data_IF_045896282121
#
_entry.id   IF_045896282121
#
_cell.length_a   1.000
_cell.length_b   1.000
_cell.length_c   1.000
_cell.angle_alpha   90.00
_cell.angle_beta   90.00
_cell.angle_gamma   90.00
#
_symmetry.space_group_name_H-M   'P 1'
#
loop_
_entity.id
_entity.type
_entity.pdbx_description
1 polymer ?
2 polymer ?
3 non-polymer ?
4 non-polymer ?
5 non-polymer ?
6 water ?
#
loop_
_entity_poly.entity_id
_entity_poly.type
_entity_poly.pdbx_seq_one_letter_code
_entity_poly.pdbx_strand_id
2 'polydeoxyribonucleotide' '(DT)(DT)(DT)(DT)(DT)(DT)' ?
#
# COMPACT_ATOMS: atom_id res chain seq x y z
N UNK A 1 -18.75 10.08 19.31
CA UNK A 1 -17.87 10.58 18.22
C UNK A 1 -18.20 9.95 16.86
N UNK A 2 -18.24 8.60 16.78
CA UNK A 2 -18.55 7.92 15.52
C UNK A 2 -19.78 8.50 14.83
N UNK A 3 -19.68 8.80 13.53
CA UNK A 3 -20.79 9.36 12.74
C UNK A 3 -22.08 8.55 12.87
N UNK A 4 -23.20 9.26 13.08
CA UNK A 4 -24.49 8.60 13.21
C UNK A 4 -24.98 8.16 11.83
N UNK A 5 -25.70 7.05 11.79
CA UNK A 5 -26.21 6.52 10.53
C UNK A 5 -27.42 7.35 10.08
N UNK A 6 -27.25 8.13 8.99
CA UNK A 6 -28.32 8.97 8.46
C UNK A 6 -29.46 8.20 7.81
N UNK A 7 -30.53 8.92 7.47
CA UNK A 7 -31.70 8.32 6.83
C UNK A 7 -31.38 8.06 5.36
N UNK A 8 -30.64 8.98 4.77
CA UNK A 8 -30.23 8.86 3.37
C UNK A 8 -28.71 8.85 3.29
N UNK A 9 -28.18 8.16 2.28
CA UNK A 9 -26.75 8.05 2.06
C UNK A 9 -25.95 9.29 2.44
N UNK A 10 -24.79 9.05 3.04
CA UNK A 10 -23.90 10.12 3.46
C UNK A 10 -22.49 9.60 3.70
N UNK A 11 -21.49 10.41 3.37
CA UNK A 11 -20.10 10.04 3.59
C UNK A 11 -19.59 10.90 4.75
N UNK A 12 -19.05 10.25 5.77
CA UNK A 12 -18.54 10.98 6.94
C UNK A 12 -17.10 10.61 7.24
N UNK A 13 -16.43 11.46 8.00
CA UNK A 13 -15.04 11.20 8.36
C UNK A 13 -14.94 10.84 9.83
N UNK A 14 -13.91 10.05 10.16
CA UNK A 14 -13.66 9.63 11.53
C UNK A 14 -12.17 9.78 11.78
N UNK A 15 -11.81 10.69 12.68
CA UNK A 15 -10.42 10.94 13.00
C UNK A 15 -10.17 10.72 14.48
N UNK A 16 -9.26 9.80 14.80
CA UNK A 16 -8.90 9.50 16.18
C UNK A 16 -7.49 8.92 16.19
N UNK A 17 -6.74 9.15 17.28
CA UNK A 17 -5.36 8.65 17.38
C UNK A 17 -5.18 7.15 17.16
N UNK A 18 -3.95 6.76 16.86
CA UNK A 18 -3.65 5.36 16.66
C UNK A 18 -3.91 4.56 17.92
N UNK A 19 -4.52 3.40 17.73
CA UNK A 19 -4.84 2.53 18.84
C UNK A 19 -6.10 2.92 19.59
N UNK A 20 -6.78 3.98 19.17
CA UNK A 20 -7.99 4.40 19.89
C UNK A 20 -9.18 3.45 19.74
N UNK A 21 -9.24 2.70 18.65
CA UNK A 21 -10.35 1.76 18.48
C UNK A 21 -11.17 1.91 17.22
N UNK A 22 -10.70 2.73 16.30
CA UNK A 22 -11.40 2.97 15.04
C UNK A 22 -11.77 1.71 14.27
N UNK A 23 -10.84 0.76 14.21
CA UNK A 23 -11.06 -0.48 13.46
C UNK A 23 -11.71 -1.62 14.23
N UNK A 24 -11.90 -1.42 15.53
CA UNK A 24 -12.49 -2.48 16.36
C UNK A 24 -13.68 -2.03 17.20
N UNK A 25 -13.48 -1.03 18.05
CA UNK A 25 -14.56 -0.51 18.90
C UNK A 25 -15.73 0.04 18.08
N UNK A 26 -15.42 0.89 17.10
CA UNK A 26 -16.43 1.51 16.27
C UNK A 26 -17.31 0.51 15.53
N UNK A 27 -16.72 -0.44 14.77
CA UNK A 27 -17.61 -1.38 14.09
C UNK A 27 -18.42 -2.22 15.06
N UNK A 28 -17.88 -2.49 16.24
CA UNK A 28 -18.59 -3.26 17.25
C UNK A 28 -19.83 -2.48 17.67
N UNK A 29 -19.64 -1.19 17.92
CA UNK A 29 -20.74 -0.33 18.32
C UNK A 29 -21.85 -0.34 17.27
N UNK A 30 -21.48 -0.12 16.01
CA UNK A 30 -22.45 -0.11 14.94
C UNK A 30 -23.23 -1.41 14.87
N UNK A 31 -22.52 -2.52 14.99
CA UNK A 31 -23.14 -3.83 14.94
C UNK A 31 -24.12 -3.97 16.09
N UNK A 32 -23.75 -3.46 17.24
CA UNK A 32 -24.63 -3.52 18.42
C UNK A 32 -25.92 -2.77 18.18
N UNK A 33 -25.89 -1.75 17.32
CA UNK A 33 -27.08 -0.98 17.03
C UNK A 33 -27.96 -1.69 16.01
N UNK A 34 -27.47 -2.79 15.46
CA UNK A 34 -28.24 -3.55 14.50
C UNK A 34 -27.88 -3.32 13.04
N UNK A 35 -26.72 -2.72 12.79
CA UNK A 35 -26.31 -2.46 11.42
C UNK A 35 -25.32 -3.51 10.90
N UNK A 36 -25.35 -3.74 9.59
CA UNK A 36 -24.42 -4.68 8.96
C UNK A 36 -23.23 -3.81 8.54
N UNK A 37 -22.04 -4.15 9.02
CA UNK A 37 -20.86 -3.34 8.73
C UNK A 37 -19.73 -4.04 7.99
N UNK A 38 -19.19 -3.34 6.99
CA UNK A 38 -18.08 -3.85 6.19
C UNK A 38 -16.88 -2.93 6.46
N UNK A 39 -15.77 -3.52 6.88
CA UNK A 39 -14.56 -2.74 7.14
C UNK A 39 -13.46 -3.11 6.15
N UNK A 40 -13.06 -2.15 5.32
CA UNK A 40 -12.01 -2.38 4.34
C UNK A 40 -10.69 -1.84 4.88
N UNK A 41 -9.71 -2.71 5.01
CA UNK A 41 -8.40 -2.34 5.53
C UNK A 41 -7.34 -2.75 4.51
N UNK A 42 -6.30 -1.94 4.33
CA UNK A 42 -5.26 -2.28 3.34
C UNK A 42 -4.29 -3.39 3.77
N UNK A 43 -4.33 -3.75 5.04
CA UNK A 43 -3.41 -4.75 5.57
C UNK A 43 -3.95 -6.18 5.78
N UNK A 44 -3.33 -7.14 5.10
CA UNK A 44 -3.73 -8.54 5.27
C UNK A 44 -3.43 -8.94 6.73
N UNK A 45 -2.26 -8.55 7.22
CA UNK A 45 -1.88 -8.88 8.60
C UNK A 45 -2.91 -8.37 9.61
N UNK A 46 -3.29 -7.10 9.49
CA UNK A 46 -4.26 -6.52 10.42
C UNK A 46 -5.64 -7.17 10.27
N UNK A 47 -6.07 -7.37 9.04
CA UNK A 47 -7.37 -7.98 8.75
C UNK A 47 -7.48 -9.34 9.43
N UNK A 48 -6.48 -10.19 9.24
CA UNK A 48 -6.49 -11.51 9.88
C UNK A 48 -6.47 -11.30 11.38
N UNK A 49 -5.74 -10.27 11.81
CA UNK A 49 -5.64 -9.95 13.22
C UNK A 49 -6.95 -9.53 13.84
N UNK A 50 -7.79 -8.81 13.09
CA UNK A 50 -9.07 -8.36 13.60
C UNK A 50 -9.97 -9.56 13.93
N UNK A 51 -9.90 -10.59 13.09
CA UNK A 51 -10.69 -11.78 13.31
C UNK A 51 -10.45 -12.40 14.66
N UNK A 52 -9.19 -12.66 14.96
CA UNK A 52 -8.81 -13.27 16.24
C UNK A 52 -9.15 -12.38 17.42
N UNK A 53 -8.74 -11.11 17.36
CA UNK A 53 -8.99 -10.17 18.44
C UNK A 53 -10.47 -9.93 18.74
N UNK A 54 -11.25 -9.63 17.70
CA UNK A 54 -12.67 -9.38 17.88
C UNK A 54 -13.33 -10.61 18.51
N UNK A 55 -12.85 -11.78 18.12
CA UNK A 55 -13.38 -13.03 18.63
C UNK A 55 -13.23 -13.19 20.13
N UNK A 56 -12.05 -12.91 20.67
CA UNK A 56 -11.85 -13.08 22.09
C UNK A 56 -11.92 -11.82 22.94
N UNK A 57 -12.26 -10.68 22.34
CA UNK A 57 -12.32 -9.44 23.09
C UNK A 57 -13.67 -8.75 22.96
N UNK A 58 -14.34 -8.94 21.82
CA UNK A 58 -15.64 -8.32 21.61
C UNK A 58 -16.71 -9.39 21.45
N UNK A 59 -16.34 -10.63 21.77
CA UNK A 59 -17.27 -11.73 21.67
C UNK A 59 -17.96 -11.76 20.31
N UNK A 60 -17.19 -11.63 19.25
CA UNK A 60 -17.77 -11.66 17.92
C UNK A 60 -16.79 -12.24 16.90
N UNK A 61 -17.26 -13.22 16.13
CA UNK A 61 -16.46 -13.86 15.11
C UNK A 61 -16.93 -13.32 13.77
N UNK A 62 -16.32 -12.22 13.33
CA UNK A 62 -16.70 -11.60 12.06
C UNK A 62 -16.26 -12.38 10.84
N UNK A 63 -16.82 -12.00 9.71
CA UNK A 63 -16.46 -12.62 8.45
C UNK A 63 -15.11 -11.99 8.11
N UNK A 64 -14.23 -12.80 7.52
CA UNK A 64 -12.91 -12.33 7.14
C UNK A 64 -12.68 -12.65 5.67
N UNK A 65 -12.18 -11.66 4.94
CA UNK A 65 -11.91 -11.84 3.52
C UNK A 65 -10.55 -11.25 3.14
N UNK A 66 -9.62 -12.12 2.75
CA UNK A 66 -8.29 -11.72 2.32
C UNK A 66 -7.92 -12.70 1.22
N UNK A 67 -6.88 -12.38 0.46
CA UNK A 67 -6.46 -13.27 -0.61
C UNK A 67 -5.85 -14.56 -0.09
N UNK A 68 -5.49 -14.56 1.18
CA UNK A 68 -4.86 -15.72 1.80
C UNK A 68 -5.86 -16.60 2.54
N UNK A 69 -6.82 -15.99 3.23
CA UNK A 69 -7.80 -16.77 3.95
C UNK A 69 -9.16 -16.10 4.01
N UNK A 70 -10.20 -16.91 3.88
CA UNK A 70 -11.57 -16.42 3.95
C UNK A 70 -12.29 -17.16 5.06
N UNK A 71 -13.08 -16.43 5.82
CA UNK A 71 -13.86 -17.02 6.90
C UNK A 71 -15.26 -16.42 6.87
N UNK A 72 -16.25 -17.24 6.57
CA UNK A 72 -17.63 -16.77 6.52
C UNK A 72 -18.39 -17.35 7.70
N UNK A 73 -18.84 -16.48 8.59
CA UNK A 73 -19.56 -16.88 9.80
C UNK A 73 -21.00 -16.40 9.76
N UNK A 74 -21.25 -15.33 9.02
CA UNK A 74 -22.60 -14.79 8.93
C UNK A 74 -22.80 -13.68 9.95
N UNK A 75 -21.70 -13.25 10.57
CA UNK A 75 -21.76 -12.17 11.54
C UNK A 75 -22.16 -10.86 10.87
N UNK A 76 -22.61 -9.87 11.65
CA UNK A 76 -23.02 -8.57 11.10
C UNK A 76 -21.84 -7.64 10.79
N UNK A 77 -20.63 -8.14 10.98
CA UNK A 77 -19.41 -7.37 10.69
C UNK A 77 -18.47 -8.18 9.80
N UNK A 78 -17.99 -7.54 8.74
CA UNK A 78 -17.05 -8.19 7.83
C UNK A 78 -15.76 -7.37 7.69
N UNK A 79 -14.63 -8.05 7.84
CA UNK A 79 -13.33 -7.40 7.66
C UNK A 79 -12.76 -7.93 6.36
N UNK A 80 -12.36 -7.01 5.49
CA UNK A 80 -11.81 -7.39 4.19
C UNK A 80 -10.71 -6.41 3.78
N UNK A 81 -9.72 -6.91 3.06
CA UNK A 81 -8.68 -6.02 2.58
C UNK A 81 -9.27 -5.35 1.34
N UNK A 82 -8.73 -4.19 0.97
CA UNK A 82 -9.21 -3.49 -0.21
C UNK A 82 -8.98 -4.39 -1.41
N UNK A 83 -7.84 -5.08 -1.41
CA UNK A 83 -7.52 -5.98 -2.51
C UNK A 83 -8.56 -7.05 -2.76
N UNK A 84 -8.96 -7.75 -1.71
CA UNK A 84 -9.95 -8.82 -1.82
C UNK A 84 -11.30 -8.25 -2.21
N UNK A 85 -11.60 -7.06 -1.71
CA UNK A 85 -12.85 -6.36 -2.00
C UNK A 85 -12.92 -6.07 -3.50
N UNK A 86 -11.83 -5.57 -4.06
CA UNK A 86 -11.80 -5.27 -5.49
C UNK A 86 -11.89 -6.58 -6.28
N UNK A 87 -11.17 -7.60 -5.82
CA UNK A 87 -11.17 -8.90 -6.48
C UNK A 87 -12.55 -9.57 -6.45
N UNK A 88 -13.35 -9.28 -5.42
CA UNK A 88 -14.68 -9.86 -5.31
C UNK A 88 -15.67 -9.13 -6.22
N UNK A 89 -15.27 -7.98 -6.75
CA UNK A 89 -16.15 -7.25 -7.65
C UNK A 89 -16.80 -6.01 -7.05
N UNK A 90 -16.31 -5.54 -5.90
CA UNK A 90 -16.89 -4.35 -5.31
C UNK A 90 -18.08 -4.58 -4.40
N UNK A 91 -18.93 -3.58 -4.28
CA UNK A 91 -20.12 -3.65 -3.41
C UNK A 91 -21.18 -4.65 -3.87
N UNK A 92 -21.78 -5.33 -2.91
CA UNK A 92 -22.83 -6.30 -3.17
C UNK A 92 -24.17 -5.63 -2.85
N UNK A 93 -25.19 -5.95 -3.64
CA UNK A 93 -26.50 -5.35 -3.43
C UNK A 93 -27.11 -5.62 -2.07
N UNK A 94 -27.46 -4.54 -1.38
CA UNK A 94 -28.07 -4.65 -0.06
C UNK A 94 -27.33 -5.53 0.95
N UNK A 95 -26.01 -5.57 0.85
CA UNK A 95 -25.22 -6.38 1.76
C UNK A 95 -24.89 -5.68 3.08
N UNK A 96 -24.59 -4.38 3.01
CA UNK A 96 -24.24 -3.64 4.21
C UNK A 96 -24.88 -2.26 4.35
N UNK A 97 -25.10 -1.86 5.61
CA UNK A 97 -25.69 -0.56 5.91
C UNK A 97 -24.57 0.48 6.04
N UNK A 98 -23.43 0.03 6.52
CA UNK A 98 -22.28 0.90 6.72
C UNK A 98 -21.02 0.28 6.13
N UNK A 99 -20.26 1.11 5.42
CA UNK A 99 -19.01 0.66 4.85
C UNK A 99 -17.93 1.59 5.39
N UNK A 100 -16.96 1.00 6.06
CA UNK A 100 -15.86 1.79 6.61
C UNK A 100 -14.60 1.64 5.77
N UNK A 101 -14.20 2.74 5.12
CA UNK A 101 -12.98 2.78 4.34
C UNK A 101 -11.93 3.11 5.38
N UNK A 102 -11.42 2.05 6.02
CA UNK A 102 -10.43 2.13 7.07
C UNK A 102 -9.05 2.54 6.55
N UNK A 103 -8.26 3.18 7.42
CA UNK A 103 -6.91 3.65 7.09
C UNK A 103 -6.90 4.39 5.75
N UNK A 104 -7.82 5.32 5.58
CA UNK A 104 -7.94 6.10 4.34
C UNK A 104 -6.79 7.08 4.08
N UNK A 105 -5.72 6.97 4.85
CA UNK A 105 -4.55 7.82 4.67
C UNK A 105 -3.58 7.10 3.72
N UNK A 106 -3.85 5.82 3.46
CA UNK A 106 -3.00 5.02 2.60
C UNK A 106 -3.08 5.43 1.14
N UNK A 107 -1.93 5.71 0.55
CA UNK A 107 -1.88 6.12 -0.85
C UNK A 107 -1.34 5.06 -1.81
N UNK A 108 -1.49 3.78 -1.47
CA UNK A 108 -1.08 2.72 -2.38
C UNK A 108 -2.26 2.68 -3.36
N UNK A 109 -2.01 2.26 -4.61
CA UNK A 109 -3.08 2.23 -5.62
C UNK A 109 -4.29 1.35 -5.28
N UNK A 110 -4.08 0.25 -4.57
CA UNK A 110 -5.19 -0.63 -4.23
C UNK A 110 -6.16 0.09 -3.29
N UNK A 111 -5.63 0.77 -2.28
CA UNK A 111 -6.50 1.49 -1.36
C UNK A 111 -7.26 2.59 -2.13
N UNK A 112 -6.56 3.36 -2.96
CA UNK A 112 -7.20 4.42 -3.72
C UNK A 112 -8.37 3.87 -4.57
N UNK A 113 -8.09 2.83 -5.35
CA UNK A 113 -9.12 2.20 -6.18
C UNK A 113 -10.27 1.65 -5.33
N UNK A 114 -9.93 1.05 -4.21
CA UNK A 114 -10.93 0.48 -3.33
C UNK A 114 -11.86 1.54 -2.78
N UNK A 115 -11.30 2.63 -2.26
CA UNK A 115 -12.11 3.70 -1.71
C UNK A 115 -12.97 4.37 -2.78
N UNK A 116 -12.38 4.60 -3.95
CA UNK A 116 -13.11 5.22 -5.05
C UNK A 116 -14.28 4.32 -5.46
N UNK A 117 -14.06 3.01 -5.46
CA UNK A 117 -15.11 2.08 -5.82
C UNK A 117 -16.27 2.25 -4.85
N UNK A 118 -15.96 2.30 -3.56
CA UNK A 118 -16.98 2.48 -2.53
C UNK A 118 -17.74 3.81 -2.73
N UNK A 119 -16.99 4.90 -2.89
CA UNK A 119 -17.62 6.20 -3.07
C UNK A 119 -18.54 6.24 -4.29
N UNK A 120 -18.35 5.30 -5.21
CA UNK A 120 -19.17 5.25 -6.43
C UNK A 120 -20.28 4.18 -6.43
N UNK A 121 -20.12 3.12 -5.64
CA UNK A 121 -21.11 2.05 -5.63
C UNK A 121 -21.92 1.95 -4.34
N UNK A 122 -21.38 2.49 -3.25
CA UNK A 122 -22.04 2.42 -1.95
C UNK A 122 -23.54 2.73 -1.96
N UNK A 123 -23.91 3.93 -2.37
CA UNK A 123 -25.30 4.32 -2.39
C UNK A 123 -26.18 3.38 -3.20
N UNK A 124 -25.74 3.04 -4.41
CA UNK A 124 -26.49 2.13 -5.27
C UNK A 124 -26.60 0.75 -4.63
N UNK A 125 -25.59 0.37 -3.86
CA UNK A 125 -25.57 -0.93 -3.20
C UNK A 125 -26.49 -0.96 -1.98
N UNK A 126 -27.05 0.19 -1.63
CA UNK A 126 -27.95 0.24 -0.49
C UNK A 126 -27.34 0.66 0.84
N UNK A 127 -26.07 1.05 0.82
CA UNK A 127 -25.40 1.48 2.04
C UNK A 127 -25.88 2.89 2.38
N UNK A 128 -26.16 3.15 3.65
CA UNK A 128 -26.62 4.48 4.05
C UNK A 128 -25.50 5.35 4.57
N UNK A 129 -24.36 4.73 4.89
CA UNK A 129 -23.25 5.46 5.43
C UNK A 129 -21.87 4.95 5.02
N UNK A 130 -20.99 5.87 4.67
CA UNK A 130 -19.63 5.51 4.33
C UNK A 130 -18.75 6.32 5.26
N UNK A 131 -17.84 5.64 5.94
CA UNK A 131 -16.94 6.33 6.86
C UNK A 131 -15.48 6.24 6.39
N UNK A 132 -14.82 7.38 6.37
CA UNK A 132 -13.42 7.47 5.96
C UNK A 132 -12.62 7.62 7.26
N UNK A 133 -12.06 6.51 7.75
CA UNK A 133 -11.33 6.52 9.01
C UNK A 133 -9.80 6.52 8.92
N UNK A 134 -9.18 7.33 9.77
CA UNK A 134 -7.71 7.43 9.85
C UNK A 134 -7.28 8.26 11.04
N UNK A 135 -6.11 7.94 11.58
CA UNK A 135 -5.55 8.68 12.71
C UNK A 135 -4.72 9.84 12.14
N UNK A 136 -4.49 9.81 10.82
CA UNK A 136 -3.66 10.82 10.19
C UNK A 136 -4.22 11.45 8.92
N UNK A 137 -5.25 12.30 9.04
CA UNK A 137 -5.88 12.97 7.88
C UNK A 137 -4.89 13.83 7.08
N UNK A 138 -5.21 14.13 5.81
CA UNK A 138 -4.41 14.93 4.89
C UNK A 138 -3.47 16.01 5.44
N UNK A 139 -4.01 17.08 5.98
CA UNK A 139 -3.13 18.12 6.48
C UNK A 139 -2.65 17.93 7.92
N UNK A 140 -2.63 16.70 8.41
CA UNK A 140 -2.22 16.45 9.78
C UNK A 140 -0.72 16.41 10.02
N UNK A 141 -0.33 16.87 11.20
CA UNK A 141 1.07 16.91 11.61
C UNK A 141 1.20 15.97 12.80
N UNK A 142 2.33 15.31 12.93
CA UNK A 142 2.56 14.40 14.03
C UNK A 142 2.39 15.10 15.38
N UNK A 143 1.51 14.55 16.22
CA UNK A 143 1.25 15.10 17.54
C UNK A 143 1.62 14.08 18.60
N UNK A 144 1.99 14.56 19.80
CA UNK A 144 2.37 13.68 20.92
C UNK A 144 1.32 12.62 21.22
N UNK A 145 1.75 11.39 21.44
CA UNK A 145 0.83 10.31 21.76
C UNK A 145 0.97 10.01 23.25
N UNK A 146 -0.16 9.97 23.97
CA UNK A 146 -0.17 9.70 25.42
C UNK A 146 0.54 8.42 25.90
N UNK A 147 0.53 7.38 25.09
CA UNK A 147 1.15 6.11 25.49
C UNK A 147 2.56 5.91 24.93
N UNK A 148 3.04 6.85 24.12
CA UNK A 148 4.35 6.65 23.50
C UNK A 148 5.49 7.63 23.82
N UNK A 149 6.49 7.12 24.52
CA UNK A 149 7.68 7.91 24.85
C UNK A 149 8.59 7.83 23.63
N UNK A 150 9.03 8.96 23.12
CA UNK A 150 9.89 9.00 21.94
C UNK A 150 11.35 9.25 22.32
N UNK A 151 12.21 8.26 22.07
CA UNK A 151 13.62 8.39 22.42
C UNK A 151 14.53 8.29 21.19
N UNK A 152 15.30 9.33 20.94
CA UNK A 152 16.21 9.32 19.80
C UNK A 152 17.36 8.35 20.00
N UNK A 153 17.78 7.72 18.92
CA UNK A 153 18.91 6.80 18.95
C UNK A 153 20.17 7.65 18.88
N UNK A 154 21.30 7.08 19.29
CA UNK A 154 22.56 7.78 19.24
C UNK A 154 23.57 6.93 18.49
N UNK A 155 24.84 7.24 18.66
CA UNK A 155 25.91 6.50 18.02
C UNK A 155 26.30 5.30 18.86
N UNK A 156 25.79 5.26 20.09
CA UNK A 156 26.07 4.16 21.01
C UNK A 156 25.19 2.94 20.72
N UNK A 157 25.83 1.79 20.60
CA UNK A 157 25.09 0.57 20.33
C UNK A 157 25.94 -0.35 19.49
N UNK A 158 25.76 -1.66 19.65
CA UNK A 158 26.54 -2.61 18.89
C UNK A 158 25.91 -3.00 17.54
N UNK A 159 24.79 -2.36 17.19
CA UNK A 159 24.11 -2.66 15.95
C UNK A 159 23.95 -1.42 15.07
N UNK A 160 24.72 -1.35 13.98
CA UNK A 160 24.66 -0.21 13.06
C UNK A 160 23.25 -0.05 12.49
N UNK A 161 22.76 1.19 12.43
CA UNK A 161 21.41 1.43 11.95
C UNK A 161 21.26 2.82 11.34
N UNK A 162 21.26 2.86 10.01
CA UNK A 162 21.10 4.08 9.24
C UNK A 162 21.95 5.25 9.75
N UNK A 163 23.23 5.01 9.98
CA UNK A 163 24.11 6.07 10.45
C UNK A 163 24.21 6.14 11.97
N UNK A 164 23.28 5.51 12.66
CA UNK A 164 23.26 5.48 14.12
C UNK A 164 23.45 4.04 14.54
N UNK A 165 23.08 3.73 15.78
CA UNK A 165 23.21 2.37 16.28
C UNK A 165 22.07 2.00 17.22
N UNK A 166 21.85 0.70 17.39
CA UNK A 166 20.81 0.21 18.29
C UNK A 166 21.48 -0.60 19.40
N UNK A 167 21.24 -0.21 20.67
CA UNK A 167 21.84 -0.95 21.79
C UNK A 167 21.10 -2.27 21.96
N UNK A 168 21.84 -3.37 22.08
CA UNK A 168 21.21 -4.68 22.23
C UNK A 168 20.26 -4.79 23.42
N UNK A 169 20.60 -4.16 24.54
CA UNK A 169 19.72 -4.24 25.71
C UNK A 169 18.40 -3.53 25.45
N UNK A 170 18.34 -2.75 24.38
CA UNK A 170 17.14 -2.03 24.04
C UNK A 170 16.11 -2.96 23.34
N UNK A 171 16.59 -4.08 22.81
CA UNK A 171 15.70 -5.02 22.12
C UNK A 171 15.81 -6.45 22.63
N UNK A 172 16.73 -6.70 23.54
CA UNK A 172 16.94 -8.02 24.13
C UNK A 172 15.78 -8.30 25.09
N UNK A 173 14.94 -9.27 24.74
CA UNK A 173 13.80 -9.58 25.58
C UNK A 173 12.67 -8.63 25.25
N UNK A 174 11.45 -9.16 25.20
CA UNK A 174 10.31 -8.32 24.85
C UNK A 174 9.99 -8.40 23.37
N UNK A 175 9.03 -7.61 22.93
CA UNK A 175 8.62 -7.60 21.53
C UNK A 175 8.93 -6.23 20.95
N UNK A 176 9.56 -6.23 19.77
CA UNK A 176 9.94 -4.97 19.13
C UNK A 176 9.78 -5.01 17.62
N UNK A 177 9.41 -3.86 17.05
CA UNK A 177 9.24 -3.74 15.61
C UNK A 177 10.24 -2.72 15.08
N UNK A 178 11.00 -3.14 14.07
CA UNK A 178 11.99 -2.26 13.45
C UNK A 178 11.64 -2.00 11.99
N UNK A 179 11.46 -0.73 11.64
CA UNK A 179 11.14 -0.37 10.27
C UNK A 179 12.39 -0.06 9.46
N UNK A 180 12.47 -0.67 8.28
CA UNK A 180 13.56 -0.48 7.34
C UNK A 180 12.91 -0.10 6.01
N UNK A 181 13.56 0.78 5.26
CA UNK A 181 13.02 1.25 3.98
C UNK A 181 12.91 0.19 2.88
N UNK A 182 13.71 -0.88 2.95
CA UNK A 182 13.68 -1.90 1.91
C UNK A 182 13.64 -3.34 2.42
N UNK A 183 13.20 -4.25 1.56
CA UNK A 183 13.12 -5.67 1.90
C UNK A 183 14.51 -6.23 2.19
N UNK A 184 15.46 -5.86 1.33
CA UNK A 184 16.84 -6.31 1.46
C UNK A 184 17.41 -5.94 2.82
N UNK A 185 17.16 -4.72 3.28
CA UNK A 185 17.67 -4.27 4.58
C UNK A 185 17.02 -5.10 5.70
N UNK A 186 15.75 -5.43 5.54
CA UNK A 186 15.03 -6.21 6.53
C UNK A 186 15.69 -7.56 6.71
N UNK A 187 16.00 -8.21 5.60
CA UNK A 187 16.65 -9.52 5.63
C UNK A 187 18.02 -9.44 6.29
N UNK A 188 18.79 -8.41 5.93
CA UNK A 188 20.13 -8.23 6.48
C UNK A 188 20.13 -7.97 7.97
N UNK A 189 19.22 -7.10 8.42
CA UNK A 189 19.13 -6.77 9.85
C UNK A 189 18.67 -7.98 10.63
N UNK A 190 17.61 -8.63 10.17
CA UNK A 190 17.10 -9.82 10.85
C UNK A 190 18.23 -10.84 11.00
N UNK A 191 18.98 -11.06 9.94
CA UNK A 191 20.09 -12.00 9.97
C UNK A 191 21.12 -11.55 11.01
N UNK A 192 21.46 -10.28 10.98
CA UNK A 192 22.43 -9.72 11.94
C UNK A 192 21.95 -9.98 13.37
N UNK A 193 20.67 -9.70 13.63
CA UNK A 193 20.11 -9.90 14.95
C UNK A 193 20.05 -11.38 15.34
N UNK A 194 19.62 -12.24 14.42
CA UNK A 194 19.55 -13.67 14.70
C UNK A 194 20.93 -14.19 15.05
N UNK A 195 21.95 -13.67 14.38
CA UNK A 195 23.31 -14.10 14.63
C UNK A 195 23.79 -13.72 16.02
N UNK A 196 23.14 -12.74 16.63
CA UNK A 196 23.49 -12.28 17.97
C UNK A 196 22.73 -13.05 19.04
N UNK A 197 21.98 -14.07 18.62
CA UNK A 197 21.22 -14.87 19.57
C UNK A 197 19.86 -14.32 19.92
N UNK A 198 19.36 -13.39 19.11
CA UNK A 198 18.05 -12.79 19.35
C UNK A 198 17.02 -13.42 18.41
N UNK A 199 15.77 -13.49 18.84
CA UNK A 199 14.72 -14.06 18.01
C UNK A 199 14.19 -12.98 17.07
N UNK A 200 14.73 -12.94 15.85
CA UNK A 200 14.34 -11.93 14.87
C UNK A 200 13.82 -12.52 13.59
N UNK A 201 12.80 -11.89 13.03
CA UNK A 201 12.19 -12.32 11.79
C UNK A 201 11.89 -11.12 10.90
N UNK A 202 12.00 -11.32 9.59
CA UNK A 202 11.72 -10.25 8.67
C UNK A 202 10.32 -10.43 8.14
N UNK A 203 9.69 -9.31 7.79
CA UNK A 203 8.36 -9.37 7.21
C UNK A 203 8.15 -8.20 6.27
N UNK A 204 7.58 -8.52 5.11
CA UNK A 204 7.27 -7.54 4.08
C UNK A 204 6.35 -8.23 3.10
N UNK A 205 5.79 -7.45 2.16
CA UNK A 205 4.87 -7.99 1.18
C UNK A 205 5.47 -9.22 0.50
N UNK A 206 4.72 -10.32 0.51
CA UNK A 206 5.21 -11.54 -0.12
C UNK A 206 5.46 -12.67 0.87
N UNK A 207 5.75 -12.31 2.11
CA UNK A 207 6.00 -13.32 3.12
C UNK A 207 4.68 -13.62 3.85
N UNK A 208 4.60 -14.80 4.46
CA UNK A 208 3.39 -15.18 5.18
C UNK A 208 3.28 -14.43 6.51
N UNK A 209 2.07 -13.94 6.80
CA UNK A 209 1.81 -13.21 8.04
C UNK A 209 2.13 -14.08 9.26
N UNK A 210 2.09 -15.39 9.09
CA UNK A 210 2.36 -16.35 10.16
C UNK A 210 3.80 -16.30 10.67
N UNK A 211 4.69 -15.67 9.92
CA UNK A 211 6.08 -15.58 10.33
C UNK A 211 6.22 -14.77 11.61
N UNK A 212 5.21 -13.96 11.90
CA UNK A 212 5.25 -13.14 13.10
C UNK A 212 4.54 -13.89 14.22
N UNK A 213 5.28 -14.30 15.26
CA UNK A 213 4.71 -15.02 16.40
C UNK A 213 3.72 -14.13 17.16
N UNK A 214 2.63 -14.73 17.61
CA UNK A 214 1.59 -14.03 18.34
C UNK A 214 2.06 -13.60 19.72
N UNK A 215 2.90 -14.42 20.34
CA UNK A 215 3.41 -14.12 21.67
C UNK A 215 4.88 -14.45 21.82
N UNK A 216 5.43 -14.16 22.98
CA UNK A 216 6.83 -14.44 23.25
C UNK A 216 7.76 -13.40 22.63
N UNK A 217 8.97 -13.34 23.17
CA UNK A 217 9.99 -12.40 22.71
C UNK A 217 10.25 -12.51 21.22
N UNK A 218 10.35 -11.35 20.56
CA UNK A 218 10.61 -11.33 19.14
C UNK A 218 10.95 -9.93 18.65
N UNK A 219 11.76 -9.87 17.60
CA UNK A 219 12.10 -8.60 16.98
C UNK A 219 11.70 -8.75 15.52
N UNK A 220 10.66 -8.03 15.12
CA UNK A 220 10.22 -8.09 13.73
C UNK A 220 10.88 -6.94 12.98
N UNK A 221 11.45 -7.23 11.82
CA UNK A 221 12.09 -6.20 11.02
C UNK A 221 11.25 -6.13 9.75
N UNK A 222 10.56 -5.02 9.56
CA UNK A 222 9.69 -4.90 8.41
C UNK A 222 9.72 -3.60 7.63
N UNK A 223 9.12 -3.68 6.46
CA UNK A 223 8.96 -2.55 5.55
C UNK A 223 7.62 -1.92 5.96
N UNK A 224 7.17 -0.95 5.17
CA UNK A 224 5.89 -0.31 5.47
C UNK A 224 4.71 -1.28 5.35
N UNK A 225 5.00 -2.57 5.17
CA UNK A 225 3.94 -3.56 5.08
C UNK A 225 3.25 -3.67 6.46
N UNK A 226 3.94 -3.18 7.48
CA UNK A 226 3.38 -3.20 8.83
C UNK A 226 3.19 -1.80 9.38
N UNK A 227 3.12 -0.82 8.48
CA UNK A 227 2.95 0.56 8.88
C UNK A 227 1.54 0.89 9.39
N UNK A 228 0.52 0.34 8.76
CA UNK A 228 -0.84 0.66 9.18
C UNK A 228 -1.71 -0.50 9.62
N UNK A 229 -2.75 -0.18 10.40
CA UNK A 229 -3.70 -1.17 10.89
C UNK A 229 -3.25 -2.18 11.93
N UNK A 230 -2.09 -2.77 11.71
CA UNK A 230 -1.53 -3.83 12.55
C UNK A 230 -1.21 -3.59 14.03
N UNK A 231 -1.61 -4.55 14.87
CA UNK A 231 -1.32 -4.52 16.30
C UNK A 231 -0.49 -5.77 16.57
N UNK A 232 0.80 -5.58 16.80
CA UNK A 232 1.66 -6.73 17.05
C UNK A 232 2.02 -6.86 18.52
N UNK A 233 1.44 -6.00 19.35
CA UNK A 233 1.72 -6.01 20.79
C UNK A 233 3.22 -5.76 21.01
N UNK A 234 3.73 -4.69 20.40
CA UNK A 234 5.14 -4.36 20.51
C UNK A 234 5.43 -3.42 21.66
N UNK A 235 6.52 -3.67 22.37
CA UNK A 235 6.94 -2.83 23.49
C UNK A 235 7.63 -1.59 22.94
N UNK A 236 8.14 -1.70 21.71
CA UNK A 236 8.80 -0.56 21.09
C UNK A 236 8.85 -0.67 19.57
N UNK A 237 9.08 0.48 18.96
CA UNK A 237 9.22 0.61 17.52
C UNK A 237 10.47 1.44 17.28
N UNK A 238 11.34 0.94 16.39
CA UNK A 238 12.55 1.65 16.01
C UNK A 238 12.32 1.95 14.53
N UNK A 239 12.49 3.21 14.18
CA UNK A 239 12.19 3.70 12.83
C UNK A 239 13.39 4.35 12.14
N UNK A 240 13.68 3.93 10.90
CA UNK A 240 14.79 4.50 10.14
C UNK A 240 14.36 5.87 9.61
N UNK A 241 13.07 6.15 9.69
CA UNK A 241 12.50 7.43 9.24
C UNK A 241 12.62 7.73 7.75
N UNK A 242 12.97 6.72 6.95
CA UNK A 242 13.07 6.90 5.50
C UNK A 242 12.07 5.96 4.83
N UNK A 243 11.77 6.24 3.56
CA UNK A 243 10.82 5.42 2.82
C UNK A 243 11.14 5.44 1.33
N UNK A 244 10.53 4.52 0.59
CA UNK A 244 10.73 4.47 -0.84
C UNK A 244 9.47 5.02 -1.50
N UNK A 245 9.65 5.91 -2.45
CA UNK A 245 8.51 6.50 -3.14
C UNK A 245 8.79 6.54 -4.62
N UNK A 246 7.78 6.94 -5.39
CA UNK A 246 7.92 7.03 -6.83
C UNK A 246 7.47 8.38 -7.32
N UNK A 247 8.09 8.83 -8.41
CA UNK A 247 7.74 10.12 -8.99
C UNK A 247 7.73 9.98 -10.49
N UNK A 248 6.78 10.63 -11.14
CA UNK A 248 6.72 10.58 -12.58
C UNK A 248 7.36 11.85 -13.13
N UNK A 249 8.23 11.68 -14.12
CA UNK A 249 8.90 12.81 -14.75
C UNK A 249 8.57 12.78 -16.24
N UNK A 250 7.88 13.81 -16.71
CA UNK A 250 7.52 13.90 -18.14
C UNK A 250 8.72 14.49 -18.84
N UNK A 251 9.77 13.69 -18.94
CA UNK A 251 11.03 14.08 -19.54
C UNK A 251 11.07 14.09 -21.08
N UNK A 252 9.95 13.72 -21.71
CA UNK A 252 9.86 13.70 -23.17
C UNK A 252 11.11 13.12 -23.83
N UNK A 253 11.60 12.00 -23.32
CA UNK A 253 12.80 11.39 -23.87
C UNK A 253 12.68 9.88 -24.02
N UNK A 254 11.70 9.41 -24.82
CA UNK A 254 10.72 10.20 -25.56
C UNK A 254 9.42 10.59 -24.87
N UNK A 255 9.07 9.88 -23.80
CA UNK A 255 7.81 10.16 -23.14
C UNK A 255 7.93 10.58 -21.68
N UNK A 256 7.77 9.61 -20.79
CA UNK A 256 7.88 9.90 -19.37
C UNK A 256 8.82 8.92 -18.70
N UNK A 257 9.20 9.25 -17.47
CA UNK A 257 10.09 8.42 -16.69
C UNK A 257 9.50 8.25 -15.30
N UNK A 258 9.52 7.02 -14.80
CA UNK A 258 9.02 6.78 -13.46
C UNK A 258 10.24 6.41 -12.63
N UNK A 259 10.66 7.34 -11.78
CA UNK A 259 11.82 7.11 -10.94
C UNK A 259 11.45 6.78 -9.51
N UNK A 260 12.10 5.76 -8.97
CA UNK A 260 11.89 5.33 -7.61
C UNK A 260 13.01 5.92 -6.75
N UNK A 261 12.66 6.58 -5.66
CA UNK A 261 13.68 7.17 -4.79
C UNK A 261 13.44 6.92 -3.30
N UNK A 262 14.51 6.98 -2.53
CA UNK A 262 14.43 6.79 -1.08
C UNK A 262 14.49 8.19 -0.50
N UNK A 263 13.48 8.54 0.29
CA UNK A 263 13.41 9.87 0.88
C UNK A 263 12.95 9.79 2.33
N UNK A 264 12.99 10.93 3.04
CA UNK A 264 12.56 10.97 4.44
C UNK A 264 11.05 10.74 4.48
N UNK A 265 10.58 10.11 5.55
CA UNK A 265 9.17 9.82 5.73
C UNK A 265 8.35 11.09 5.89
N UNK A 266 7.08 11.01 5.50
CA UNK A 266 6.19 12.14 5.64
C UNK A 266 5.51 12.01 7.00
N UNK A 267 4.67 12.97 7.36
CA UNK A 267 3.98 12.97 8.64
C UNK A 267 3.09 11.75 8.86
N UNK A 268 2.42 11.28 7.81
CA UNK A 268 1.55 10.13 7.94
C UNK A 268 2.39 8.92 8.35
N UNK A 269 3.49 8.70 7.64
CA UNK A 269 4.37 7.59 7.93
C UNK A 269 4.91 7.61 9.36
N UNK A 270 5.37 8.78 9.81
CA UNK A 270 5.94 8.87 11.16
C UNK A 270 4.91 8.53 12.22
N UNK A 271 3.72 9.09 12.12
CA UNK A 271 2.67 8.79 13.11
C UNK A 271 2.14 7.35 13.01
N UNK A 272 1.91 6.86 11.80
CA UNK A 272 1.43 5.50 11.63
C UNK A 272 2.46 4.48 12.11
N UNK A 273 3.73 4.67 11.73
CA UNK A 273 4.80 3.75 12.13
C UNK A 273 4.95 3.82 13.65
N UNK A 274 5.01 5.03 14.18
CA UNK A 274 5.15 5.19 15.62
C UNK A 274 4.01 4.46 16.30
N UNK A 275 2.81 4.66 15.76
CA UNK A 275 1.61 4.04 16.31
C UNK A 275 1.52 2.53 16.32
N UNK A 276 2.55 1.82 15.85
CA UNK A 276 2.47 0.36 15.89
C UNK A 276 2.73 -0.10 17.33
N UNK A 277 3.26 0.81 18.15
CA UNK A 277 3.50 0.52 19.56
C UNK A 277 2.59 1.45 20.34
N UNK A 278 2.52 1.30 21.65
CA UNK A 278 1.66 2.15 22.45
C UNK A 278 0.20 1.96 22.12
N UNK A 279 -0.19 0.70 21.92
CA UNK A 279 -1.57 0.35 21.58
C UNK A 279 -2.24 -0.34 22.75
N UNK A 280 -2.94 0.45 23.58
CA UNK A 280 -3.61 -0.12 24.73
C UNK A 280 -2.66 -0.27 25.91
N UNK A 281 -1.53 0.41 25.85
CA UNK A 281 -0.53 0.39 26.91
C UNK A 281 0.66 1.26 26.50
N UNK A 282 1.55 1.53 27.46
CA UNK A 282 2.71 2.37 27.18
C UNK A 282 3.71 1.70 26.24
N UNK A 283 4.40 2.52 25.45
CA UNK A 283 5.38 1.99 24.52
C UNK A 283 6.49 2.98 24.23
N UNK A 284 7.53 2.51 23.57
CA UNK A 284 8.66 3.35 23.23
C UNK A 284 8.89 3.40 21.72
N UNK A 285 9.19 4.60 21.22
CA UNK A 285 9.45 4.81 19.80
C UNK A 285 10.85 5.44 19.67
N UNK A 286 11.77 4.70 19.05
CA UNK A 286 13.14 5.18 18.87
C UNK A 286 13.31 5.57 17.40
N UNK A 287 13.99 6.68 17.17
CA UNK A 287 14.17 7.18 15.82
C UNK A 287 15.59 7.60 15.47
N UNK A 288 15.86 7.68 14.16
CA UNK A 288 17.16 8.07 13.64
C UNK A 288 17.20 9.56 13.37
N UNK A 289 16.14 10.08 12.77
CA UNK A 289 16.05 11.48 12.43
C UNK A 289 14.72 12.05 12.91
N UNK A 290 14.77 13.25 13.51
CA UNK A 290 13.52 13.86 13.99
C UNK A 290 12.83 14.55 12.84
N UNK A 291 11.61 15.04 13.08
CA UNK A 291 10.87 15.74 12.05
C UNK A 291 10.43 14.89 10.87
N UNK A 292 9.75 15.53 9.92
CA UNK A 292 9.26 14.85 8.73
C UNK A 292 8.65 15.82 7.73
N UNK A 293 8.43 15.35 6.51
CA UNK A 293 7.83 16.17 5.48
C UNK A 293 6.31 16.18 5.59
N UNK A 294 5.66 17.24 5.10
CA UNK A 294 4.20 17.40 5.12
C UNK A 294 3.49 16.27 4.38
N UNK A 295 2.21 16.09 4.70
CA UNK A 295 1.39 15.07 4.07
C UNK A 295 0.15 15.71 3.44
N UNK A 296 -0.69 14.90 2.79
CA UNK A 296 -1.89 15.44 2.19
C UNK A 296 -2.04 15.33 0.69
N UNK A 297 -0.92 15.14 -0.01
CA UNK A 297 -0.94 15.01 -1.47
C UNK A 297 0.05 13.97 -1.97
N UNK A 298 -0.31 13.31 -3.08
CA UNK A 298 0.58 12.29 -3.65
C UNK A 298 0.92 12.59 -5.10
N UNK A 299 1.94 11.91 -5.62
CA UNK A 299 2.39 12.13 -6.98
C UNK A 299 1.50 11.55 -8.07
N UNK A 300 1.54 12.17 -9.25
CA UNK A 300 0.77 11.74 -10.40
C UNK A 300 1.10 10.28 -10.73
N UNK A 301 2.29 9.85 -10.35
CA UNK A 301 2.73 8.48 -10.60
C UNK A 301 1.81 7.46 -9.92
N UNK A 302 1.19 7.87 -8.81
CA UNK A 302 0.29 6.99 -8.09
C UNK A 302 -0.96 6.74 -8.93
N UNK A 303 -1.38 7.75 -9.69
CA UNK A 303 -2.55 7.58 -10.56
C UNK A 303 -2.17 6.56 -11.63
N UNK A 304 -0.96 6.69 -12.17
CA UNK A 304 -0.49 5.76 -13.18
C UNK A 304 -0.51 4.36 -12.57
N UNK A 305 -0.13 4.27 -11.31
CA UNK A 305 -0.12 3.02 -10.56
C UNK A 305 -1.53 2.41 -10.44
N UNK A 306 -2.54 3.28 -10.33
CA UNK A 306 -3.92 2.83 -10.23
C UNK A 306 -4.42 2.22 -11.55
N UNK A 307 -4.12 2.87 -12.66
CA UNK A 307 -4.54 2.34 -13.95
C UNK A 307 -3.84 1.01 -14.17
N UNK A 308 -2.55 0.96 -13.84
CA UNK A 308 -1.77 -0.25 -14.01
C UNK A 308 -2.36 -1.41 -13.21
N UNK A 309 -2.72 -1.15 -11.95
CA UNK A 309 -3.31 -2.17 -11.08
C UNK A 309 -4.67 -2.59 -11.62
N UNK A 310 -5.41 -1.61 -12.12
CA UNK A 310 -6.73 -1.89 -12.66
C UNK A 310 -6.64 -2.88 -13.80
N UNK A 311 -5.70 -2.66 -14.70
CA UNK A 311 -5.51 -3.55 -15.85
C UNK A 311 -4.90 -4.89 -15.46
N UNK A 312 -3.87 -4.85 -14.61
CA UNK A 312 -3.18 -6.06 -14.21
C UNK A 312 -3.82 -6.97 -13.16
N UNK A 313 -4.44 -6.40 -12.14
CA UNK A 313 -5.04 -7.21 -11.08
C UNK A 313 -6.55 -7.24 -10.95
N UNK A 314 -7.20 -6.10 -11.16
CA UNK A 314 -8.63 -6.01 -10.95
C UNK A 314 -9.55 -5.99 -12.16
N UNK A 315 -9.09 -6.54 -13.28
CA UNK A 315 -9.88 -6.58 -14.51
C UNK A 315 -10.70 -5.32 -14.74
N UNK A 316 -10.09 -4.17 -14.52
CA UNK A 316 -10.77 -2.90 -14.72
C UNK A 316 -10.25 -2.22 -15.98
N UNK A 317 -11.17 -1.75 -16.81
CA UNK A 317 -10.77 -1.08 -18.04
C UNK A 317 -10.35 0.32 -17.62
N UNK A 318 -9.52 0.99 -18.43
CA UNK A 318 -9.08 2.34 -18.09
C UNK A 318 -10.26 3.27 -17.80
N UNK A 319 -11.33 3.18 -18.60
CA UNK A 319 -12.49 4.04 -18.38
C UNK A 319 -13.15 3.74 -17.04
N UNK A 320 -13.15 2.46 -16.67
CA UNK A 320 -13.74 2.02 -15.41
C UNK A 320 -12.93 2.58 -14.24
N UNK A 321 -11.61 2.53 -14.36
CA UNK A 321 -10.72 3.04 -13.33
C UNK A 321 -10.93 4.54 -13.16
N UNK A 322 -11.12 5.25 -14.27
CA UNK A 322 -11.33 6.69 -14.22
C UNK A 322 -12.58 7.02 -13.43
N UNK A 323 -13.64 6.25 -13.64
CA UNK A 323 -14.89 6.48 -12.92
C UNK A 323 -14.66 6.41 -11.42
N UNK A 324 -13.84 5.44 -11.01
CA UNK A 324 -13.56 5.25 -9.59
C UNK A 324 -12.64 6.32 -9.03
N UNK A 325 -11.58 6.67 -9.77
CA UNK A 325 -10.64 7.70 -9.33
C UNK A 325 -11.30 9.08 -9.26
N UNK A 326 -12.25 9.34 -10.16
CA UNK A 326 -12.97 10.61 -10.14
C UNK A 326 -13.71 10.73 -8.81
N UNK A 327 -14.42 9.68 -8.44
CA UNK A 327 -15.17 9.68 -7.19
C UNK A 327 -14.25 10.01 -6.01
N UNK A 328 -13.06 9.41 -6.02
CA UNK A 328 -12.09 9.62 -4.96
C UNK A 328 -11.62 11.08 -4.93
N UNK A 329 -11.24 11.61 -6.08
CA UNK A 329 -10.76 12.99 -6.14
C UNK A 329 -11.85 14.04 -5.93
N UNK A 330 -13.11 13.66 -6.13
CA UNK A 330 -14.23 14.59 -5.95
C UNK A 330 -14.77 14.57 -4.53
N UNK A 331 -14.15 13.79 -3.64
CA UNK A 331 -14.61 13.72 -2.25
C UNK A 331 -13.63 14.47 -1.37
N UNK A 332 -14.11 15.50 -0.65
CA UNK A 332 -13.26 16.29 0.24
C UNK A 332 -12.75 15.53 1.46
N UNK A 333 -11.59 15.95 1.97
CA UNK A 333 -11.04 15.31 3.16
C UNK A 333 -10.10 14.16 2.89
N UNK A 334 -9.82 13.88 1.62
CA UNK A 334 -8.91 12.79 1.26
C UNK A 334 -7.65 13.36 0.62
N UNK A 335 -6.60 12.53 0.50
CA UNK A 335 -5.36 13.01 -0.10
C UNK A 335 -5.63 13.51 -1.52
N UNK A 336 -4.98 14.61 -1.90
CA UNK A 336 -5.18 15.19 -3.22
C UNK A 336 -4.01 14.94 -4.18
N UNK A 337 -4.28 15.12 -5.47
CA UNK A 337 -3.27 14.90 -6.49
C UNK A 337 -3.64 15.66 -7.77
N UNK A 338 -2.66 15.92 -8.62
CA UNK A 338 -2.91 16.61 -9.88
C UNK A 338 -3.97 15.82 -10.63
N UNK A 339 -4.84 16.52 -11.35
CA UNK A 339 -5.91 15.86 -12.09
C UNK A 339 -5.38 15.42 -13.46
N UNK A 340 -4.70 14.28 -13.47
CA UNK A 340 -4.15 13.73 -14.70
C UNK A 340 -4.88 12.48 -15.16
N UNK A 341 -6.12 12.32 -14.72
CA UNK A 341 -6.90 11.13 -15.09
C UNK A 341 -7.03 10.97 -16.62
N UNK A 342 -7.41 12.05 -17.31
CA UNK A 342 -7.54 12.00 -18.76
C UNK A 342 -6.25 11.52 -19.41
N UNK A 343 -5.14 12.11 -19.01
CA UNK A 343 -3.86 11.72 -19.56
C UNK A 343 -3.59 10.22 -19.34
N UNK A 344 -3.54 9.79 -18.08
CA UNK A 344 -3.28 8.39 -17.79
C UNK A 344 -4.27 7.40 -18.41
N UNK A 345 -5.54 7.77 -18.45
CA UNK A 345 -6.52 6.87 -19.05
C UNK A 345 -6.20 6.70 -20.52
N UNK A 346 -5.88 7.80 -21.20
CA UNK A 346 -5.57 7.74 -22.62
C UNK A 346 -4.30 6.92 -22.86
N UNK A 347 -3.35 7.01 -21.93
CA UNK A 347 -2.12 6.24 -22.08
C UNK A 347 -2.39 4.73 -22.05
N UNK A 348 -3.06 4.26 -21.01
CA UNK A 348 -3.33 2.84 -20.89
C UNK A 348 -4.33 2.35 -21.93
N UNK A 349 -5.20 3.22 -22.42
CA UNK A 349 -6.17 2.80 -23.43
C UNK A 349 -5.49 2.31 -24.70
N UNK A 350 -4.32 2.87 -25.00
CA UNK A 350 -3.61 2.46 -26.20
C UNK A 350 -2.79 1.19 -26.04
N UNK A 351 -2.62 0.72 -24.81
CA UNK A 351 -1.83 -0.48 -24.55
C UNK A 351 -2.69 -1.76 -24.58
N UNK A 352 -2.96 -2.26 -25.79
CA UNK A 352 -3.78 -3.46 -25.96
C UNK A 352 -3.02 -4.69 -26.40
N UNK A 353 -3.65 -5.85 -26.25
CA UNK A 353 -3.06 -7.13 -26.63
C UNK A 353 -1.71 -7.38 -25.99
N UNK A 354 -1.64 -7.18 -24.69
CA UNK A 354 -0.39 -7.41 -23.96
C UNK A 354 -0.20 -8.92 -23.93
N UNK A 355 1.06 -9.37 -23.88
CA UNK A 355 1.33 -10.79 -23.83
C UNK A 355 0.98 -11.25 -22.41
N UNK A 356 -0.02 -12.11 -22.30
CA UNK A 356 -0.49 -12.62 -21.02
C UNK A 356 0.61 -13.29 -20.21
N UNK A 357 1.44 -14.06 -20.89
CA UNK A 357 2.52 -14.76 -20.23
C UNK A 357 3.49 -13.78 -19.56
N UNK A 358 3.74 -12.66 -20.21
CA UNK A 358 4.63 -11.63 -19.67
C UNK A 358 3.95 -10.93 -18.49
N UNK A 359 2.67 -10.63 -18.64
CA UNK A 359 1.92 -9.95 -17.59
C UNK A 359 1.96 -10.81 -16.34
N UNK A 360 1.72 -12.10 -16.53
CA UNK A 360 1.73 -13.05 -15.43
C UNK A 360 3.08 -13.02 -14.74
N UNK A 361 4.15 -13.03 -15.53
CA UNK A 361 5.50 -13.00 -14.99
C UNK A 361 5.87 -11.74 -14.21
N UNK A 362 5.48 -10.56 -14.70
CA UNK A 362 5.81 -9.33 -13.98
C UNK A 362 5.01 -9.23 -12.69
N UNK A 363 3.76 -9.71 -12.70
CA UNK A 363 2.94 -9.66 -11.49
C UNK A 363 3.53 -10.56 -10.40
N UNK A 364 3.91 -11.78 -10.78
CA UNK A 364 4.49 -12.72 -9.81
C UNK A 364 5.85 -12.27 -9.30
N UNK A 365 6.59 -11.57 -10.15
CA UNK A 365 7.91 -11.08 -9.76
C UNK A 365 7.77 -9.92 -8.78
N UNK A 366 6.56 -9.39 -8.67
CA UNK A 366 6.32 -8.28 -7.76
C UNK A 366 6.91 -6.96 -8.22
N UNK A 367 7.15 -6.84 -9.52
CA UNK A 367 7.72 -5.60 -10.06
C UNK A 367 6.70 -4.48 -9.97
N UNK A 368 7.20 -3.25 -9.88
CA UNK A 368 6.31 -2.09 -9.81
C UNK A 368 5.84 -1.85 -11.25
N UNK A 369 4.57 -1.47 -11.41
CA UNK A 369 4.02 -1.24 -12.74
C UNK A 369 4.14 -2.49 -13.60
N UNK A 370 3.68 -3.64 -13.09
CA UNK A 370 3.78 -4.88 -13.87
C UNK A 370 3.18 -4.81 -15.28
N UNK A 371 2.09 -4.05 -15.44
CA UNK A 371 1.48 -3.94 -16.75
C UNK A 371 2.39 -3.17 -17.71
N UNK A 372 2.92 -2.02 -17.27
CA UNK A 372 3.82 -1.25 -18.13
C UNK A 372 5.09 -2.03 -18.46
N UNK A 373 5.62 -2.76 -17.49
CA UNK A 373 6.82 -3.54 -17.72
C UNK A 373 6.51 -4.63 -18.75
N UNK A 374 5.42 -5.37 -18.50
CA UNK A 374 5.02 -6.44 -19.40
C UNK A 374 4.64 -5.90 -20.78
N UNK A 375 4.11 -4.69 -20.84
CA UNK A 375 3.73 -4.15 -22.14
C UNK A 375 4.97 -3.77 -22.95
N UNK A 376 5.97 -3.17 -22.29
CA UNK A 376 7.20 -2.82 -22.99
C UNK A 376 7.83 -4.12 -23.53
N UNK A 377 7.84 -5.16 -22.70
CA UNK A 377 8.40 -6.45 -23.12
C UNK A 377 7.64 -7.01 -24.31
N UNK A 378 6.31 -6.88 -24.26
CA UNK A 378 5.46 -7.36 -25.33
C UNK A 378 5.84 -6.69 -26.64
N UNK A 379 6.03 -5.37 -26.60
CA UNK A 379 6.41 -4.64 -27.79
C UNK A 379 7.78 -5.09 -28.29
N UNK A 380 8.73 -5.31 -27.37
CA UNK A 380 10.06 -5.76 -27.77
C UNK A 380 9.98 -7.11 -28.48
N UNK A 381 9.24 -8.04 -27.90
CA UNK A 381 9.10 -9.37 -28.48
C UNK A 381 8.54 -9.30 -29.90
N UNK A 382 7.47 -8.53 -30.09
CA UNK A 382 6.86 -8.41 -31.40
C UNK A 382 7.77 -7.76 -32.45
N UNK A 383 8.63 -6.85 -32.01
CA UNK A 383 9.56 -6.19 -32.93
C UNK A 383 10.87 -6.97 -33.00
N UNK A 384 10.95 -8.07 -32.25
CA UNK A 384 12.16 -8.87 -32.21
C UNK A 384 13.34 -8.00 -31.78
N UNK A 385 13.07 -7.08 -30.87
CA UNK A 385 14.09 -6.18 -30.35
C UNK A 385 14.37 -6.50 -28.88
N UNK A 386 15.56 -6.14 -28.40
CA UNK A 386 15.89 -6.41 -27.00
C UNK A 386 15.29 -5.40 -26.05
N UNK A 387 15.19 -5.75 -24.76
CA UNK A 387 14.62 -4.83 -23.76
C UNK A 387 15.57 -3.66 -23.50
N UNK A 388 15.09 -2.62 -22.79
CA UNK A 388 15.92 -1.43 -22.48
C UNK A 388 17.29 -1.85 -21.94
N UNK A 389 17.27 -2.84 -21.04
CA UNK A 389 18.49 -3.36 -20.45
C UNK A 389 18.27 -4.83 -20.17
N UNK A 390 19.20 -5.44 -19.46
CA UNK A 390 19.07 -6.86 -19.13
C UNK A 390 19.04 -7.12 -17.63
N UNK A 391 18.48 -6.18 -16.88
CA UNK A 391 18.39 -6.36 -15.44
C UNK A 391 17.19 -7.24 -15.15
N UNK A 392 17.13 -7.78 -13.93
CA UNK A 392 16.05 -8.68 -13.51
C UNK A 392 14.69 -8.28 -14.09
N UNK A 393 14.43 -6.98 -14.10
CA UNK A 393 13.17 -6.43 -14.60
C UNK A 393 12.73 -6.98 -15.97
N UNK A 394 13.69 -7.30 -16.82
CA UNK A 394 13.40 -7.79 -18.16
C UNK A 394 13.73 -9.27 -18.39
N UNK A 395 13.91 -10.04 -17.32
CA UNK A 395 14.27 -11.45 -17.48
C UNK A 395 13.23 -12.26 -18.26
N UNK A 396 11.99 -11.77 -18.32
CA UNK A 396 10.95 -12.50 -19.06
C UNK A 396 11.27 -12.60 -20.54
N UNK A 397 12.32 -11.92 -20.99
CA UNK A 397 12.68 -11.94 -22.41
C UNK A 397 13.96 -12.74 -22.71
N UNK A 398 14.57 -13.31 -21.68
CA UNK A 398 15.80 -14.08 -21.87
C UNK A 398 15.62 -15.20 -22.89
N UNK A 399 14.49 -15.90 -22.81
CA UNK A 399 14.21 -17.00 -23.72
C UNK A 399 14.26 -16.61 -25.20
N UNK A 400 14.09 -15.32 -25.51
CA UNK A 400 14.13 -14.86 -26.90
C UNK A 400 15.42 -14.12 -27.21
N UNK A 401 16.27 -13.95 -26.21
CA UNK A 401 17.52 -13.23 -26.38
C UNK A 401 18.24 -13.48 -27.71
N UNK A 402 18.47 -14.75 -28.08
CA UNK A 402 19.15 -15.08 -29.33
C UNK A 402 18.52 -14.52 -30.59
N UNK A 403 17.26 -14.10 -30.50
CA UNK A 403 16.55 -13.57 -31.66
C UNK A 403 16.37 -12.05 -31.64
N UNK A 404 16.54 -11.45 -30.47
CA UNK A 404 16.39 -10.00 -30.32
C UNK A 404 17.57 -9.25 -30.92
N UNK A 405 17.28 -8.22 -31.69
CA UNK A 405 18.31 -7.43 -32.33
C UNK A 405 17.85 -5.99 -32.60
N UNK A 406 18.81 -5.13 -32.90
CA UNK A 406 18.49 -3.74 -33.20
C UNK A 406 18.21 -2.91 -31.96
N UNK A 407 17.74 -1.66 -32.15
CA UNK A 407 17.43 -0.76 -31.04
C UNK A 407 16.13 -1.14 -30.35
N UNK A 408 16.00 -0.71 -29.11
CA UNK A 408 14.81 -0.98 -28.32
C UNK A 408 13.74 0.07 -28.63
N UNK A 409 12.49 -0.38 -28.85
CA UNK A 409 11.38 0.53 -29.12
C UNK A 409 10.92 1.06 -27.77
N UNK A 410 11.61 2.09 -27.28
CA UNK A 410 11.31 2.66 -25.96
C UNK A 410 9.95 3.34 -25.84
N UNK A 411 9.08 2.78 -25.00
CA UNK A 411 7.74 3.32 -24.79
C UNK A 411 7.76 4.39 -23.70
N UNK A 412 8.61 4.17 -22.71
CA UNK A 412 8.76 5.06 -21.57
C UNK A 412 9.93 4.53 -20.77
N UNK A 413 10.35 5.25 -19.74
CA UNK A 413 11.48 4.81 -18.92
C UNK A 413 11.06 4.32 -17.54
N UNK A 414 11.46 3.09 -17.21
CA UNK A 414 11.12 2.50 -15.92
C UNK A 414 12.39 2.12 -15.16
N UNK A 415 13.53 2.38 -15.79
CA UNK A 415 14.81 2.07 -15.19
C UNK A 415 15.91 2.54 -16.10
N UNK A 416 17.11 1.98 -15.93
CA UNK A 416 18.25 2.36 -16.74
C UNK A 416 18.15 1.74 -18.12
N UNK A 417 18.56 2.50 -19.12
CA UNK A 417 18.53 2.02 -20.50
C UNK A 417 19.95 1.92 -21.02
N UNK A 418 20.38 0.71 -21.39
CA UNK A 418 21.72 0.52 -21.89
C UNK A 418 21.78 0.36 -23.39
N UNK A 419 20.84 -0.41 -23.94
CA UNK A 419 20.78 -0.65 -25.37
C UNK A 419 20.40 0.60 -26.18
N UNK A 420 20.71 0.56 -27.48
CA UNK A 420 20.35 1.67 -28.35
C UNK A 420 18.84 1.80 -28.31
N UNK A 421 18.34 2.96 -28.71
CA UNK A 421 16.91 3.21 -28.66
C UNK A 421 16.32 3.80 -29.94
N UNK A 422 15.07 3.43 -30.21
CA UNK A 422 14.34 3.97 -31.36
C UNK A 422 13.04 4.47 -30.75
N UNK A 423 12.54 5.59 -31.26
CA UNK A 423 11.30 6.17 -30.74
C UNK A 423 10.20 6.25 -31.80
N UNK A 424 10.29 5.41 -32.83
CA UNK A 424 9.32 5.43 -33.91
C UNK A 424 8.13 4.48 -33.75
N UNK A 425 8.12 3.68 -32.71
CA UNK A 425 7.03 2.74 -32.50
C UNK A 425 5.69 3.49 -32.36
N UNK A 426 4.63 2.98 -32.99
CA UNK A 426 3.30 3.57 -32.94
C UNK A 426 2.86 3.93 -31.52
N UNK A 427 3.16 3.06 -30.57
CA UNK A 427 2.78 3.31 -29.19
C UNK A 427 3.58 4.48 -28.63
N UNK A 428 4.88 4.55 -28.93
CA UNK A 428 5.69 5.67 -28.45
C UNK A 428 5.12 6.99 -28.99
N UNK A 429 4.81 7.01 -30.29
CA UNK A 429 4.27 8.21 -30.93
C UNK A 429 2.92 8.55 -30.31
N UNK A 430 2.13 7.52 -30.00
CA UNK A 430 0.83 7.75 -29.37
C UNK A 430 0.96 8.37 -27.98
N UNK A 431 1.87 7.84 -27.17
CA UNK A 431 2.06 8.38 -25.82
C UNK A 431 2.54 9.83 -25.93
N UNK A 432 3.51 10.08 -26.81
CA UNK A 432 4.03 11.42 -27.01
C UNK A 432 2.87 12.34 -27.35
N UNK A 433 1.94 11.85 -28.14
CA UNK A 433 0.77 12.63 -28.54
C UNK A 433 -0.13 12.91 -27.34
N UNK A 434 -0.29 11.92 -26.47
CA UNK A 434 -1.11 12.09 -25.28
C UNK A 434 -0.55 13.21 -24.40
N UNK A 435 0.78 13.30 -24.38
CA UNK A 435 1.49 14.30 -23.59
C UNK A 435 1.42 15.69 -24.20
N UNK A 436 1.00 15.77 -25.46
CA UNK A 436 0.90 17.03 -26.16
C UNK A 436 -0.44 17.70 -25.92
N UNK A 437 -1.50 16.90 -25.91
CA UNK A 437 -2.85 17.41 -25.70
C UNK A 437 -3.83 16.26 -25.56
#
# INVERSE_FOLDING_TARGET
SPPAVPQTFQVAHLHAPTGSGKSTKVPAAYAAQGYKVLVLNPSVAATLGFGAYMSKAHGIDPNIRTGVRTITTGAPITYSTYGKFLADGGCSGGAYDIIICDECHSTDSTTILGIGTVLDQAETAGARLVVLATATPPGSVTVPHPNIEEVALSSTGEIPFYGKAIPIETIKGGRHLIFCHSKKKCDELAAKLSGLGLNAVAYYRGLDVSVIPTSGDVIVVATDALMTGFTGDFDSVIDCNTCVTQTVDFSLDPTFTIETTTVPQDAVSRSQRRGRTGRGRMGIYRFVTPGERPSGMFDSSVLCECYDAGCAWYELTPAETSVRLRAYLNTPGLPVCQDHLEFWESVFTGLTHIDAHFLSQTKQAGDNFPYLVAYQATVCARAQAPPPSWDQMWKCLIRLKPTLHGPTPLLYRLGAVQNEVTTTHPITKYIMACMSA
#
